data_IF_105801022536
#
_entry.id   IF_105801022536
#
_cell.length_a   1.000
_cell.length_b   1.000
_cell.length_c   1.000
_cell.angle_alpha   90.00
_cell.angle_beta   90.00
_cell.angle_gamma   90.00
#
_symmetry.space_group_name_H-M   'P 1'
#
loop_
_entity.id
_entity.type
_entity.pdbx_description
1 polymer ?
#
# COMPACT_ATOMS: atom_id res chain seq x y z
N UNK A 1 -19.67 14.73 -12.20
CA UNK A 1 -19.55 13.83 -12.91
C UNK A 1 -19.35 11.82 -12.71
N UNK A 2 -19.99 11.26 -12.37
CA UNK A 2 -19.40 10.08 -11.76
C UNK A 2 -19.38 9.46 -13.61
N UNK A 3 -17.70 9.09 -13.04
CA UNK A 3 -16.96 8.02 -13.91
C UNK A 3 -17.60 6.57 -13.53
N UNK A 4 -18.21 5.78 -14.24
CA UNK A 4 -18.66 4.84 -14.25
C UNK A 4 -17.19 3.54 -14.34
N UNK A 5 -16.91 3.59 -13.51
CA UNK A 5 -15.84 2.64 -13.84
C UNK A 5 -16.59 1.03 -14.14
N UNK A 6 -16.52 1.11 -15.29
CA UNK A 6 -17.21 -0.41 -15.56
C UNK A 6 -16.10 -1.72 -15.70
N UNK A 7 -16.46 -2.11 -14.17
CA UNK A 7 -15.57 -3.18 -14.30
C UNK A 7 -15.47 -4.16 -15.72
N UNK A 8 -13.90 -4.64 -16.09
CA UNK A 8 -13.75 -5.27 -17.13
C UNK A 8 -12.91 -6.23 -17.13
N UNK A 9 -13.79 -7.71 -16.69
CA UNK A 9 -13.80 -9.22 -16.10
C UNK A 9 -12.51 -10.12 -17.39
N UNK A 10 -11.73 -10.52 -16.64
CA UNK A 10 -10.58 -11.17 -17.77
C UNK A 10 -10.77 -12.81 -16.77
N UNK A 11 -10.76 -13.39 -17.96
CA UNK A 11 -11.02 -15.29 -17.69
C UNK A 11 -9.79 -15.90 -18.61
N UNK A 12 -9.09 -16.37 -18.02
CA UNK A 12 -8.00 -17.43 -18.30
C UNK A 12 -7.85 -18.84 -17.43
N UNK A 13 -8.05 -19.63 -18.78
CA UNK A 13 -8.57 -21.08 -17.98
C UNK A 13 -9.37 -21.26 -17.05
N UNK A 14 -9.02 -21.82 -15.61
CA UNK A 14 -9.80 -21.77 -14.57
C UNK A 14 -10.17 -20.55 -13.83
N UNK A 15 -8.93 -19.15 -13.87
CA UNK A 15 -9.15 -17.74 -13.41
C UNK A 15 -10.14 -17.25 -13.71
N UNK A 16 -11.19 -16.32 -13.13
CA UNK A 16 -11.41 -15.15 -13.27
C UNK A 16 -11.39 -14.20 -12.38
N UNK A 17 -11.34 -12.80 -12.69
CA UNK A 17 -10.72 -12.13 -11.84
C UNK A 17 -11.50 -10.50 -12.80
N UNK A 18 -12.11 -9.20 -12.12
CA UNK A 18 -12.37 -8.50 -12.72
C UNK A 18 -11.24 -7.12 -12.00
N UNK A 19 -11.21 -6.46 -12.81
CA UNK A 19 -10.36 -5.22 -12.81
C UNK A 19 -10.30 -3.70 -12.88
N UNK A 20 -10.74 -3.41 -11.37
CA UNK A 20 -11.40 -2.39 -11.08
C UNK A 20 -10.70 -1.48 -10.64
N UNK A 21 -10.57 -0.64 -11.57
CA UNK A 21 -9.29 0.44 -11.72
C UNK A 21 -7.76 0.22 -11.59
N UNK A 22 -7.06 0.12 -10.37
CA UNK A 22 -5.71 -0.16 -10.58
C UNK A 22 -6.13 -2.17 -9.66
N UNK A 23 -7.27 -2.14 -9.15
CA UNK A 23 -7.31 -3.53 -8.50
C UNK A 23 -7.53 -4.67 -9.05
N UNK A 24 -7.19 -5.53 -9.07
CA UNK A 24 -7.28 -7.15 -9.29
C UNK A 24 -8.23 -7.49 -8.18
N UNK A 25 -9.78 -7.18 -8.75
CA UNK A 25 -10.80 -7.40 -7.46
C UNK A 25 -11.39 -9.29 -8.24
N UNK A 26 -12.33 -9.44 -7.22
CA UNK A 26 -13.02 -11.13 -6.96
C UNK A 26 -12.31 -12.07 -7.72
N UNK A 27 -11.61 -11.86 -7.57
CA UNK A 27 -10.73 -13.03 -7.69
C UNK A 27 -11.07 -14.43 -7.78
N UNK A 28 -11.44 -15.13 -8.83
CA UNK A 28 -12.12 -16.70 -8.33
C UNK A 28 -11.15 -17.55 -8.87
N UNK A 29 -11.28 -18.75 -8.66
CA UNK A 29 -10.87 -20.02 -9.34
C UNK A 29 -11.89 -21.42 -9.16
N UNK A 30 -12.32 -21.39 -10.67
CA UNK A 30 -13.45 -22.54 -11.03
C UNK A 30 -14.39 -21.90 -9.96
N UNK A 31 -14.94 -20.55 -9.84
CA UNK A 31 -16.27 -19.79 -9.89
C UNK A 31 -16.15 -19.81 -7.95
N UNK A 32 -14.97 -20.22 -7.32
CA UNK A 32 -14.58 -20.23 -5.84
C UNK A 32 -14.27 -18.98 -5.81
N UNK A 33 -14.56 -18.08 -4.76
CA UNK A 33 -14.08 -16.75 -4.64
C UNK A 33 -12.89 -16.80 -3.74
N UNK A 34 -11.18 -16.97 -4.28
CA UNK A 34 -10.29 -16.95 -3.50
C UNK A 34 -9.66 -15.85 -2.67
N UNK A 35 -9.62 -14.63 -3.52
CA UNK A 35 -9.11 -13.34 -2.90
C UNK A 35 -10.02 -12.53 -3.24
N UNK A 36 -10.31 -11.73 -2.32
CA UNK A 36 -11.03 -10.40 -2.51
C UNK A 36 -10.73 -9.07 -3.81
N UNK A 37 -9.21 -9.11 -3.10
CA UNK A 37 -8.51 -8.45 -4.02
C UNK A 37 -6.80 -8.61 -4.27
N UNK A 38 -6.15 -7.84 -5.04
CA UNK A 38 -4.97 -7.59 -5.03
C UNK A 38 -4.68 -5.94 -5.50
N UNK A 39 -4.09 -5.32 -4.69
CA UNK A 39 -3.52 -4.04 -4.87
C UNK A 39 -2.06 -3.61 -4.62
N UNK A 40 -1.60 -2.25 -5.73
CA UNK A 40 -0.43 -1.76 -4.79
C UNK A 40 -0.94 -0.55 -3.53
N UNK A 41 -0.61 -0.27 -2.44
CA UNK A 41 -1.07 0.53 -1.97
C UNK A 41 0.03 1.56 -1.41
N UNK A 42 -0.32 2.91 -1.36
CA UNK A 42 0.49 4.19 -0.88
C UNK A 42 -0.31 4.64 0.52
N UNK A 43 0.62 4.76 1.57
CA UNK A 43 0.12 5.71 2.60
C UNK A 43 1.12 6.32 2.86
N UNK A 44 0.68 7.62 3.38
CA UNK A 44 1.81 8.80 3.64
C UNK A 44 1.78 8.41 5.68
N UNK A 45 2.74 9.66 5.86
CA UNK A 45 2.72 9.35 7.59
C UNK A 45 1.08 10.08 8.30
N UNK A 46 0.23 10.56 7.51
CA UNK A 46 -1.30 10.49 8.20
C UNK A 46 -2.06 9.69 7.66
N UNK A 47 -1.53 8.54 7.34
CA UNK A 47 -2.42 7.50 6.94
C UNK A 47 -3.13 7.38 5.55
N UNK A 48 -3.00 8.84 5.10
CA UNK A 48 -4.00 8.86 4.02
C UNK A 48 -3.03 7.80 2.75
N UNK A 49 -4.39 7.44 2.24
CA UNK A 49 -4.14 6.43 1.02
C UNK A 49 -3.88 7.29 -0.36
N UNK A 50 -2.75 6.97 -1.09
CA UNK A 50 -2.75 7.70 -2.12
C UNK A 50 -4.25 7.84 -3.19
N UNK A 51 -4.32 8.93 -3.76
CA UNK A 51 -5.52 8.74 -5.33
C UNK A 51 -4.61 7.98 -5.71
N UNK A 52 -5.02 6.49 -6.84
CA UNK A 52 -4.85 5.75 -7.85
C UNK A 52 -5.69 6.21 -9.02
N UNK A 53 -4.58 6.93 -9.94
CA UNK A 53 -4.78 6.79 -11.27
C UNK A 53 -4.38 5.91 -12.38
N UNK A 54 -5.06 4.89 -13.05
CA UNK A 54 -5.17 4.03 -14.23
C UNK A 54 -4.19 5.27 -15.70
N UNK A 55 -3.20 4.96 -15.73
CA UNK A 55 -2.69 5.76 -17.14
C UNK A 55 -2.29 5.03 -17.95
N UNK A 56 -2.20 3.27 -17.80
CA UNK A 56 -2.45 2.44 -19.38
C UNK A 56 -2.91 1.25 -18.70
N UNK A 57 -3.37 0.33 -19.48
CA UNK A 57 -3.40 -0.95 -18.80
C UNK A 57 -3.97 -1.67 -20.40
N UNK A 58 -3.42 -2.48 -20.55
CA UNK A 58 -3.21 -4.21 -21.45
C UNK A 58 -3.52 -5.41 -20.61
N UNK A 59 -4.41 -6.10 -21.78
CA UNK A 59 -4.71 -6.98 -21.73
C UNK A 59 -4.60 -7.95 -22.46
N UNK A 60 -3.79 -8.44 -22.69
CA UNK A 60 -3.25 -9.33 -23.75
C UNK A 60 -3.68 -11.18 -23.79
N UNK A 61 -4.98 -11.47 -24.47
CA UNK A 61 -5.65 -12.25 -24.47
C UNK A 61 -4.82 -13.60 -24.83
N UNK A 62 -4.16 -13.14 -25.82
CA UNK A 62 -3.49 -14.79 -26.27
C UNK A 62 -2.03 -15.04 -25.38
N UNK A 63 -1.50 -14.33 -24.92
CA UNK A 63 -0.04 -13.82 -23.89
C UNK A 63 -0.52 -14.55 -22.62
N UNK A 64 -1.49 -14.38 -21.92
CA UNK A 64 -2.36 -14.44 -20.66
C UNK A 64 -1.66 -13.46 -19.33
N UNK A 65 -1.63 -12.12 -20.23
CA UNK A 65 -1.05 -11.38 -19.31
C UNK A 65 -1.61 -10.22 -19.25
N UNK A 66 -1.57 -9.17 -18.53
CA UNK A 66 -2.12 -7.72 -17.67
C UNK A 66 -1.01 -7.52 -17.61
N UNK A 67 -0.91 -6.21 -17.90
CA UNK A 67 0.19 -5.33 -17.26
C UNK A 67 -1.16 -3.70 -17.01
N UNK A 68 -0.97 -3.02 -16.20
CA UNK A 68 -1.41 -2.26 -15.37
C UNK A 68 -0.01 -0.76 -15.00
N UNK A 69 -0.39 0.20 -15.32
CA UNK A 69 0.47 1.64 -14.96
C UNK A 69 -0.41 2.18 -14.30
N UNK A 70 -0.08 2.49 -13.41
CA UNK A 70 -0.94 4.01 -12.01
C UNK A 70 -0.08 4.86 -11.97
N UNK A 71 -0.48 6.12 -11.41
CA UNK A 71 0.06 6.97 -10.88
C UNK A 71 -0.25 7.51 -9.54
N UNK A 72 -0.05 7.68 -8.58
CA UNK A 72 -0.48 7.29 -7.10
C UNK A 72 -0.10 8.94 -6.41
N UNK A 73 -1.06 9.62 -6.02
CA UNK A 73 -1.20 10.72 -6.25
C UNK A 73 -1.64 11.21 -4.87
N UNK A 74 -1.18 12.50 -4.16
CA UNK A 74 -1.52 13.30 -2.90
C UNK A 74 -1.86 14.32 -3.70
N UNK A 75 -2.90 15.52 -2.99
CA UNK A 75 -3.50 16.00 -3.27
C UNK A 75 -3.26 16.84 -5.52
N UNK A 76 -2.76 15.48 -6.18
CA UNK A 76 -3.38 16.11 -7.58
C UNK A 76 -1.63 15.56 -8.03
N UNK A 77 -0.50 15.57 -7.25
CA UNK A 77 0.16 15.43 -7.39
C UNK A 77 0.91 13.68 -7.56
N UNK A 78 1.35 13.68 -8.55
CA UNK A 78 2.38 12.07 -8.16
C UNK A 78 3.84 11.98 -7.36
N UNK A 79 3.66 10.85 -6.66
CA UNK A 79 4.61 11.14 -5.72
C UNK A 79 4.98 9.13 -5.98
N UNK A 80 4.29 8.28 -6.41
CA UNK A 80 4.80 7.04 -7.11
C UNK A 80 4.58 6.62 -8.00
N UNK A 81 5.19 6.15 -9.34
CA UNK A 81 4.45 5.70 -10.44
C UNK A 81 4.69 4.18 -10.70
N UNK A 82 3.18 3.18 -10.70
CA UNK A 82 3.47 1.57 -10.16
C UNK A 82 3.30 1.15 -11.52
N UNK A 83 3.88 -0.07 -12.06
CA UNK A 83 3.39 -0.99 -12.82
C UNK A 83 3.06 -2.27 -12.11
N UNK A 84 2.15 -3.01 -12.59
CA UNK A 84 1.27 -4.43 -12.01
C UNK A 84 1.93 -4.97 -13.46
N UNK A 85 3.02 -6.36 -13.54
CA UNK A 85 2.40 -7.49 -14.42
C UNK A 85 1.95 -8.27 -13.84
N UNK A 86 0.82 -9.21 -14.53
CA UNK A 86 0.46 -10.53 -14.02
C UNK A 86 0.32 -11.29 -15.41
N UNK A 87 0.47 -12.27 -14.41
CA UNK A 87 0.52 -13.42 -15.71
C UNK A 87 -0.44 -14.61 -14.95
N UNK A 88 -1.26 -15.16 -15.99
CA UNK A 88 -1.75 -16.92 -15.47
C UNK A 88 -1.22 -17.65 -16.27
N UNK A 89 -1.00 -18.91 -15.02
CA UNK A 89 -1.12 -20.52 -16.41
C UNK A 89 -1.43 -21.58 -14.97
N UNK A 90 -1.99 -21.96 -16.10
CA UNK A 90 -2.94 -22.97 -15.38
C UNK A 90 -3.61 -23.38 -13.92
N UNK A 91 -2.84 -23.50 -12.98
CA UNK A 91 -3.32 -23.23 -11.95
C UNK A 91 -2.63 -22.47 -10.86
N UNK A 92 -2.16 -21.54 -11.59
CA UNK A 92 -1.07 -20.12 -10.74
C UNK A 92 -1.84 -18.87 -11.43
N UNK A 93 -1.34 -17.82 -10.48
CA UNK A 93 -1.43 -16.43 -10.68
C UNK A 93 -0.48 -15.85 -9.89
N UNK A 94 0.08 -15.13 -11.11
CA UNK A 94 1.84 -14.72 -10.54
C UNK A 94 1.23 -12.91 -10.24
N UNK A 95 1.61 -12.09 -9.92
CA UNK A 95 1.51 -10.46 -9.72
C UNK A 95 2.81 -10.02 -9.46
N UNK A 96 3.91 -9.39 -10.29
CA UNK A 96 4.78 -8.60 -10.41
C UNK A 96 4.55 -7.30 -9.93
N UNK A 97 4.90 -6.18 -9.43
CA UNK A 97 4.30 -4.94 -8.51
C UNK A 97 6.02 -4.40 -8.81
N UNK A 98 6.20 -2.90 -9.67
CA UNK A 98 7.24 -2.47 -9.35
C UNK A 98 6.63 -0.60 -9.29
N UNK A 99 7.10 -0.09 -8.00
CA UNK A 99 6.60 1.30 -7.44
C UNK A 99 7.90 2.05 -7.33
N UNK A 100 7.90 3.05 -8.75
CA UNK A 100 9.25 3.99 -8.36
C UNK A 100 9.02 5.29 -7.53
N UNK A 101 9.47 5.98 -6.80
CA UNK A 101 8.91 6.98 -6.02
C UNK A 101 9.40 8.20 -7.07
N UNK A 102 8.35 8.93 -6.89
CA UNK A 102 8.55 10.02 -8.20
C UNK A 102 9.03 11.40 -6.98
N UNK A 103 8.22 11.48 -6.12
CA UNK A 103 8.60 12.78 -5.05
C UNK A 103 9.29 12.39 -4.02
N UNK A 104 9.58 13.25 -3.25
CA UNK A 104 9.60 12.88 -1.52
C UNK A 104 8.72 12.70 -0.54
N UNK A 105 8.49 11.92 -0.04
CA UNK A 105 7.53 11.90 1.02
C UNK A 105 7.75 11.12 1.88
N UNK A 106 7.06 10.89 2.96
CA UNK A 106 6.88 10.19 4.61
C UNK A 106 5.93 9.18 4.10
N UNK A 107 6.46 8.06 3.83
CA UNK A 107 5.34 6.66 3.90
C UNK A 107 5.09 5.96 5.38
N UNK A 108 4.08 5.24 6.14
CA UNK A 108 3.50 4.65 6.91
C UNK A 108 3.56 3.27 5.93
N UNK A 109 2.85 2.88 4.65
CA UNK A 109 3.27 2.02 3.42
C UNK A 109 3.15 1.99 2.25
N UNK A 110 4.06 1.21 1.75
CA UNK A 110 4.06 1.42 -0.02
C UNK A 110 4.37 -0.51 -0.45
N UNK A 111 3.90 -0.51 -1.47
CA UNK A 111 3.75 -2.08 -1.15
C UNK A 111 2.68 -3.13 -1.75
N UNK A 112 2.76 -4.22 -1.87
CA UNK A 112 1.28 -5.07 -2.64
C UNK A 112 0.92 -5.23 -1.27
N UNK A 113 -0.86 -5.49 -1.65
CA UNK A 113 -1.63 -5.90 -0.37
C UNK A 113 -2.85 -6.81 -0.78
N UNK A 114 -2.91 -7.84 -0.19
CA UNK A 114 -3.51 -8.90 -1.08
C UNK A 114 -4.96 -9.33 0.31
N UNK A 115 -5.93 -8.94 -0.20
CA UNK A 115 -7.37 -8.93 0.89
C UNK A 115 -8.23 -10.15 0.08
N UNK A 116 -7.88 -11.19 1.26
CA UNK A 116 -9.04 -12.03 1.83
C UNK A 116 -10.28 -11.76 2.31
N UNK A 117 -11.14 -13.10 1.55
CA UNK A 117 -12.88 -12.71 1.98
C UNK A 117 -13.11 -13.55 3.59
N UNK A 118 -13.81 -12.01 3.92
CA UNK A 118 -14.25 -12.23 5.21
C UNK A 118 -14.79 -13.74 5.75
N UNK A 119 -15.80 -14.31 4.62
CA UNK A 119 -15.93 -16.30 4.54
C UNK A 119 -14.84 -16.88 5.12
N UNK A 120 -13.45 -16.39 4.89
CA UNK A 120 -13.05 -17.72 5.51
C UNK A 120 -12.34 -17.48 7.73
N UNK A 121 -13.71 -16.69 8.52
CA UNK A 121 -13.39 -16.54 9.60
C UNK A 121 -13.79 -18.16 9.83
N UNK A 122 -12.60 -18.23 11.02
CA UNK A 122 -11.93 -19.68 11.68
C UNK A 122 -11.92 -20.64 10.57
N UNK A 123 -11.37 -20.17 9.33
CA UNK A 123 -10.43 -21.25 8.42
C UNK A 123 -8.94 -21.73 8.79
N UNK A 124 -8.60 -22.80 8.51
CA UNK A 124 -7.53 -23.09 9.07
C UNK A 124 -6.45 -22.34 8.17
N UNK A 125 -5.17 -21.36 8.64
CA UNK A 125 -4.21 -20.93 7.69
C UNK A 125 -2.80 -21.41 8.20
N UNK A 126 -2.05 -22.03 7.38
CA UNK A 126 -0.64 -22.48 7.65
C UNK A 126 0.45 -21.02 7.20
N UNK A 127 1.28 -20.02 7.89
CA UNK A 127 1.90 -19.31 8.17
C UNK A 127 3.54 -20.46 7.60
N UNK A 128 3.63 -19.31 6.54
CA UNK A 128 5.06 -20.01 6.20
C UNK A 128 6.32 -19.04 6.52
N UNK A 129 7.30 -18.64 6.97
CA UNK A 129 8.16 -17.72 7.90
C UNK A 129 9.39 -17.98 6.72
N UNK A 130 9.84 -16.13 6.84
CA UNK A 130 10.91 -16.08 5.91
C UNK A 130 12.47 -17.08 6.52
N UNK A 131 12.33 -17.45 7.71
CA UNK A 131 13.06 -18.47 8.19
C UNK A 131 13.43 -19.37 8.12
N UNK A 132 12.14 -20.42 7.04
CA UNK A 132 12.06 -21.43 6.96
C UNK A 132 11.16 -22.35 7.65
N UNK A 133 10.65 -21.88 8.63
CA UNK A 133 9.72 -22.51 10.02
C UNK A 133 8.39 -21.87 9.26
N UNK A 134 7.42 -22.67 10.04
CA UNK A 134 5.67 -22.79 9.96
C UNK A 134 5.36 -22.81 11.14
N UNK A 135 3.83 -22.16 11.35
CA UNK A 135 3.20 -21.75 12.37
C UNK A 135 1.66 -22.59 11.86
N UNK A 136 1.21 -23.31 12.54
CA UNK A 136 -0.48 -23.56 12.35
C UNK A 136 -1.66 -22.69 13.02
N UNK A 137 -2.40 -22.14 12.51
CA UNK A 137 -3.37 -21.14 12.90
C UNK A 137 -4.52 -21.04 12.58
N UNK A 138 -5.56 -20.25 12.52
CA UNK A 138 -6.38 -19.98 11.75
C UNK A 138 -6.55 -18.38 11.52
N UNK A 139 -7.84 -18.21 10.18
CA UNK A 139 -8.18 -16.77 10.34
C UNK A 139 -9.13 -16.45 11.18
N UNK A 140 -9.09 -15.88 12.46
CA UNK A 140 -10.09 -15.50 13.62
C UNK A 140 -11.32 -15.43 13.57
N UNK A 141 -11.91 -16.53 13.95
CA UNK A 141 -13.74 -16.45 13.74
C UNK A 141 -14.04 -14.99 14.08
N UNK A 142 -13.77 -14.71 15.29
CA UNK A 142 -14.01 -13.44 16.27
C UNK A 142 -12.84 -12.19 15.54
N UNK A 143 -13.71 -11.29 15.35
CA UNK A 143 -13.10 -10.05 14.96
C UNK A 143 -11.18 -9.75 16.13
N UNK A 144 -10.14 -10.04 15.30
CA UNK A 144 -9.17 -9.48 16.15
C UNK A 144 -8.62 -7.78 16.21
N UNK A 145 -8.16 -8.04 17.00
CA UNK A 145 -7.52 -6.42 17.47
C UNK A 145 -5.89 -6.26 17.25
N UNK A 146 -5.57 -7.34 16.46
CA UNK A 146 -3.83 -7.29 16.23
C UNK A 146 -4.11 -8.53 15.29
N UNK A 147 -2.76 -8.58 14.21
CA UNK A 147 -2.12 -9.07 13.64
C UNK A 147 -2.65 -11.05 13.99
N UNK A 148 -3.41 -11.63 13.43
CA UNK A 148 -3.47 -13.13 13.25
C UNK A 148 -2.24 -13.75 12.90
N UNK A 149 -1.56 -13.24 11.60
CA UNK A 149 -0.44 -13.67 11.32
C UNK A 149 1.04 -12.81 10.99
N UNK A 150 2.09 -12.82 11.74
CA UNK A 150 3.13 -11.81 11.44
C UNK A 150 4.32 -12.88 10.91
N UNK A 151 5.45 -12.34 10.84
CA UNK A 151 6.52 -12.76 10.23
C UNK A 151 6.51 -13.40 8.44
N UNK A 152 5.49 -13.19 7.65
CA UNK A 152 4.99 -13.94 6.54
C UNK A 152 5.90 -13.64 5.53
N UNK A 153 6.23 -14.38 5.04
CA UNK A 153 6.95 -14.80 3.42
C UNK A 153 5.68 -15.91 2.50
N UNK A 154 4.98 -16.60 3.32
CA UNK A 154 3.65 -17.47 2.69
C UNK A 154 2.43 -17.62 3.30
N UNK A 155 1.45 -18.20 2.66
CA UNK A 155 0.46 -18.56 3.44
C UNK A 155 -0.54 -19.95 2.63
N UNK A 156 -0.93 -20.60 3.32
CA UNK A 156 -1.70 -21.60 2.63
C UNK A 156 -3.10 -22.33 3.99
N UNK A 157 -4.31 -22.10 2.61
CA UNK A 157 -5.48 -22.27 3.28
C UNK A 157 -6.35 -23.15 2.50
N UNK A 158 -7.76 -23.14 2.92
CA UNK A 158 -8.55 -23.30 1.76
C UNK A 158 -9.81 -22.41 1.65
N UNK A 159 -10.14 -22.41 0.12
CA UNK A 159 -11.46 -21.65 0.22
C UNK A 159 -12.19 -22.77 -0.67
N UNK A 160 -13.31 -23.13 0.40
CA UNK A 160 -14.03 -24.10 -0.08
C UNK A 160 -13.27 -25.37 -0.32
N UNK A 161 -13.60 -26.27 -1.78
CA UNK A 161 -12.78 -27.05 -2.51
C UNK A 161 -11.61 -26.58 -2.91
N UNK A 162 -11.04 -25.77 -2.86
CA UNK A 162 -10.02 -24.72 -3.83
C UNK A 162 -8.99 -24.77 -2.52
N UNK A 163 -7.48 -25.38 -2.82
CA UNK A 163 -6.25 -25.67 -1.69
C UNK A 163 -5.39 -24.74 -2.32
N UNK A 164 -5.19 -24.05 -1.72
CA UNK A 164 -4.53 -22.28 -1.87
C UNK A 164 -2.91 -22.15 -1.03
N UNK A 165 -1.94 -21.82 -1.86
CA UNK A 165 -0.69 -21.88 -1.41
C UNK A 165 -0.28 -20.51 -2.08
N UNK A 166 0.10 -18.75 -1.05
CA UNK A 166 0.40 -17.59 -1.36
C UNK A 166 1.70 -17.67 -1.25
N UNK A 167 2.92 -17.55 -1.71
CA UNK A 167 4.16 -16.86 -2.16
C UNK A 167 4.24 -15.59 -2.40
N UNK A 168 5.08 -14.65 -1.35
CA UNK A 168 5.07 -13.35 -1.30
C UNK A 168 6.44 -13.14 -1.13
N UNK A 169 7.00 -11.93 -1.76
CA UNK A 169 8.69 -11.64 -2.05
C UNK A 169 8.85 -9.86 -1.87
N UNK A 170 9.78 -9.67 -1.82
CA UNK A 170 10.49 -8.24 -1.65
C UNK A 170 10.28 -7.69 -0.28
N UNK A 171 9.39 -7.85 0.35
CA UNK A 171 9.25 -7.08 2.31
C UNK A 171 8.78 -8.37 2.98
N UNK A 172 8.97 -8.10 4.33
CA UNK A 172 8.12 -9.16 5.05
C UNK A 172 6.65 -8.33 5.04
N UNK A 173 5.75 -9.59 5.41
CA UNK A 173 4.41 -9.36 5.52
C UNK A 173 3.89 -9.72 6.95
N UNK A 174 2.72 -8.76 6.84
CA UNK A 174 1.84 -9.66 7.92
C UNK A 174 0.35 -9.67 7.52
N UNK A 175 -0.43 -10.25 8.54
CA UNK A 175 -1.85 -10.27 8.39
C UNK A 175 -2.76 -9.74 9.38
N UNK A 176 -3.81 -8.58 8.82
CA UNK A 176 -4.73 -7.58 9.78
C UNK A 176 -5.95 -8.40 9.70
N UNK A 177 -6.86 -8.64 10.80
CA UNK A 177 -8.21 -8.31 10.82
C UNK A 177 -8.93 -7.19 10.33
N UNK A 178 -9.10 -6.69 8.92
CA UNK A 178 -10.12 -5.41 8.80
C UNK A 178 -11.32 -5.10 9.11
N UNK A 179 -11.68 -6.21 9.74
CA UNK A 179 -13.06 -6.14 10.24
C UNK A 179 -13.02 -5.26 11.64
N UNK A 180 -12.03 -5.13 12.30
CA UNK A 180 -11.68 -4.73 13.37
C UNK A 180 -12.06 -2.94 12.87
N UNK A 181 -11.73 -2.72 11.57
CA UNK A 181 -11.38 -1.56 10.87
C UNK A 181 -13.03 -0.95 9.99
N UNK A 182 -13.80 -1.80 10.14
CA UNK A 182 -14.76 -1.88 9.25
C UNK A 182 -15.11 -2.41 7.54
N UNK A 183 -14.11 -2.68 7.44
CA UNK A 183 -13.85 -3.27 5.96
C UNK A 183 -14.76 -5.04 5.92
N UNK A 184 -14.92 -5.60 5.34
CA UNK A 184 -15.04 -7.22 5.10
C UNK A 184 -14.02 -7.61 4.47
N UNK A 185 -12.94 -7.64 5.27
CA UNK A 185 -11.81 -8.20 4.61
C UNK A 185 -10.63 -8.67 5.93
N UNK A 186 -9.53 -9.71 5.88
CA UNK A 186 -8.47 -10.18 6.35
C UNK A 186 -6.95 -9.42 5.26
N UNK A 187 -6.72 -8.88 5.71
CA UNK A 187 -5.32 -8.03 4.85
C UNK A 187 -3.83 -8.66 4.87
N UNK A 188 -3.49 -8.79 3.88
CA UNK A 188 -2.00 -9.59 3.98
C UNK A 188 -1.24 -8.38 3.63
N UNK A 189 -0.60 -7.44 4.31
CA UNK A 189 0.86 -6.61 3.96
C UNK A 189 2.00 -6.00 4.28
N UNK A 190 3.06 -5.56 3.35
CA UNK A 190 3.66 -5.26 4.30
C UNK A 190 4.21 -3.57 3.96
N UNK A 191 4.71 -2.87 4.86
CA UNK A 191 6.06 -3.48 5.60
C UNK A 191 4.96 -3.91 7.22
N UNK A 192 5.84 -4.82 7.75
CA UNK A 192 5.22 -5.01 9.22
C UNK A 192 5.00 -3.57 10.46
N UNK A 193 4.06 -3.54 10.92
CA UNK A 193 3.94 -2.67 11.52
C UNK A 193 4.64 -2.58 13.29
N UNK A 194 5.49 -3.34 13.39
CA UNK A 194 6.29 -3.65 14.26
C UNK A 194 7.65 -2.60 13.70
N UNK A 195 7.91 -2.83 12.67
CA UNK A 195 8.66 -1.99 11.91
C UNK A 195 8.68 -0.37 12.19
N UNK A 196 9.96 0.68 11.91
CA UNK A 196 9.37 2.16 12.20
C UNK A 196 8.80 2.65 11.49
N UNK A 197 7.73 3.61 11.65
CA UNK A 197 7.19 4.46 10.51
C UNK A 197 6.87 5.67 11.80
N UNK A 198 6.54 6.80 10.90
CA UNK A 198 6.77 7.38 9.47
C UNK A 198 8.41 7.07 9.06
N UNK A 199 8.40 5.86 7.92
CA UNK A 199 9.70 6.31 7.16
C UNK A 199 9.66 7.80 5.75
N UNK A 200 11.01 8.56 5.77
CA UNK A 200 10.99 9.59 4.78
C UNK A 200 11.85 8.61 4.03
N UNK A 201 11.26 8.90 2.20
CA UNK A 201 11.37 8.10 0.68
C UNK A 201 11.88 9.15 -0.24
N UNK A 202 12.77 8.95 -0.52
CA UNK A 202 13.57 10.30 -2.06
C UNK A 202 13.09 9.27 -3.56
N UNK A 203 12.54 10.24 -4.02
CA UNK A 203 12.89 10.74 -5.67
C UNK A 203 13.95 9.16 -5.99
N UNK A 204 13.48 8.31 -7.02
CA UNK A 204 13.90 7.58 -7.92
C UNK A 204 14.28 6.34 -6.71
N UNK A 205 13.97 5.93 -5.77
CA UNK A 205 13.55 4.73 -5.19
C UNK A 205 12.77 3.97 -5.63
N UNK A 206 12.68 2.46 -6.15
CA UNK A 206 12.43 1.42 -6.66
C UNK A 206 11.69 0.45 -5.29
N UNK A 207 10.43 0.20 -5.17
CA UNK A 207 10.20 -0.68 -4.51
C UNK A 207 9.72 -2.11 -5.32
N UNK A 208 10.07 -3.08 -5.00
CA UNK A 208 9.69 -4.67 -5.91
C UNK A 208 9.02 -5.44 -4.90
N UNK A 209 8.39 -5.31 -5.24
CA UNK A 209 7.62 -6.97 -4.64
C UNK A 209 6.89 -7.71 -5.34
N UNK A 210 6.27 -9.20 -5.00
CA UNK A 210 5.70 -9.70 -6.10
C UNK A 210 4.82 -10.80 -5.31
N UNK A 211 3.66 -11.39 -5.88
CA UNK A 211 3.23 -12.71 -5.21
C UNK A 211 2.95 -13.67 -6.24
N UNK A 212 2.81 -15.02 -5.66
CA UNK A 212 2.68 -16.28 -6.15
C UNK A 212 1.44 -16.90 -5.88
N UNK A 213 0.38 -17.10 -6.29
CA UNK A 213 -0.71 -17.53 -5.69
C UNK A 213 -1.23 -19.01 -6.91
N UNK A 214 -0.50 -20.12 -5.87
CA UNK A 214 -1.09 -21.45 -6.81
C UNK A 214 -2.83 -22.11 -5.68
N UNK A 215 -3.48 -22.48 -7.49
CA UNK A 215 -5.35 -23.07 -6.43
C UNK A 215 -5.25 -24.26 -7.34
N UNK A 216 -4.83 -25.36 -6.08
CA UNK A 216 -5.45 -26.49 -6.48
C UNK A 216 -7.02 -26.81 -6.04
N UNK A 217 -7.64 -27.46 -6.78
CA UNK A 217 -9.05 -28.58 -7.21
C UNK A 217 -8.22 -29.31 -6.16
N UNK A 218 -8.95 -29.30 -4.92
CA UNK A 218 -8.76 -30.11 -3.68
C UNK A 218 -10.26 -31.25 -3.66
N UNK A 219 -9.74 -32.75 -4.12
CA UNK A 219 -10.72 -33.08 -2.77
C UNK A 219 -10.36 -33.25 -1.86
N UNK A 220 -11.42 -33.34 -0.94
CA UNK A 220 -11.49 -32.96 0.54
C UNK A 220 -9.89 -33.11 1.03
N UNK A 221 -9.53 -31.90 1.35
CA UNK A 221 -8.69 -31.98 2.36
C UNK A 221 -8.73 -32.93 3.69
N UNK A 222 -7.84 -33.82 4.35
CA UNK A 222 -7.93 -34.98 5.02
C UNK A 222 -8.92 -34.28 6.37
N UNK A 223 -9.91 -34.73 6.96
CA UNK A 223 -10.47 -34.38 8.06
C UNK A 223 -9.24 -34.57 9.18
N UNK A 224 -9.98 -33.92 10.16
CA UNK A 224 -9.15 -34.39 11.32
C UNK A 224 -9.63 -35.41 11.93
N UNK A 225 -8.32 -36.27 12.13
CA UNK A 225 -8.32 -37.76 12.27
C UNK A 225 -9.61 -38.02 13.88
N UNK A 226 -9.98 -39.29 13.52
CA UNK A 226 -11.54 -40.00 14.22
C UNK A 226 -10.82 -39.66 15.73
N UNK A 227 -11.09 -38.80 16.42
CA UNK A 227 -11.03 -39.29 17.80
C UNK A 227 -12.05 -40.11 17.94
N UNK A 228 -11.85 -41.24 18.85
CA UNK A 228 -12.34 -41.89 19.83
C UNK A 228 -13.37 -41.31 21.00
N UNK A 229 -14.48 -41.58 20.69
CA UNK A 229 -15.48 -40.82 21.83
C UNK A 229 -15.21 -40.71 23.35
N UNK A 230 -14.57 -40.20 23.35
CA UNK A 230 -13.35 -39.84 25.13
C UNK A 230 -14.65 -39.51 25.48
N UNK A 231 -15.31 -40.56 26.93
CA UNK A 231 -16.34 -39.56 27.88
C UNK A 231 -16.66 -38.44 28.17
N UNK A 232 -17.94 -38.25 28.33
CA UNK A 232 -18.86 -37.09 28.45
C UNK A 232 -18.47 -36.00 29.62
N UNK A 233 -17.79 -35.19 30.27
CA UNK A 233 -17.59 -34.81 31.40
C UNK A 233 -18.47 -33.55 31.73
N UNK A 234 -19.17 -33.89 32.59
CA UNK A 234 -20.35 -33.43 33.35
C UNK A 234 -21.04 -31.93 32.87
N UNK A 235 -21.76 -31.84 32.17
CA UNK A 235 -21.72 -29.82 32.24
C UNK A 235 -21.99 -29.16 33.60
N UNK A 236 -20.81 -28.21 33.67
CA UNK A 236 -21.13 -27.44 34.57
C UNK A 236 -22.58 -26.24 35.04
N UNK A 237 -23.08 -26.95 35.59
CA UNK A 237 -24.71 -25.78 36.13
C UNK A 237 -23.84 -24.71 36.36
N UNK A 238 -24.12 -23.00 35.98
CA UNK A 238 -23.89 -22.09 36.49
C UNK A 238 -25.15 -22.17 37.09
N UNK A 239 -24.68 -21.80 38.82
CA UNK A 239 -25.64 -21.77 39.75
C UNK A 239 -25.88 -20.49 39.70
N UNK A 240 -26.47 -19.60 40.25
CA UNK A 240 -27.08 -17.93 39.81
C UNK A 240 -26.50 -17.55 42.11
N UNK A 241 -25.88 -17.03 41.96
CA UNK A 241 -25.55 -16.59 43.46
C UNK A 241 -26.07 -15.30 43.61
N UNK A 242 -27.20 -15.32 44.06
CA UNK A 242 -28.06 -14.26 44.68
C UNK A 242 -27.29 -13.04 45.43
N UNK A 243 -26.46 -12.72 45.32
CA UNK A 243 -25.71 -11.94 46.19
C UNK A 243 -26.32 -10.28 46.59
N UNK A 244 -26.61 -9.41 47.43
CA UNK A 244 -27.17 -8.45 47.45
C UNK A 244 -26.40 -7.06 47.17
N UNK A 245 -26.80 -6.21 46.12
CA UNK A 245 -25.98 -5.35 45.33
C UNK A 245 -25.66 -4.02 46.46
N UNK A 246 -24.39 -3.72 45.81
CA UNK A 246 -23.64 -2.50 47.10
C UNK A 246 -24.53 -1.10 47.06
N UNK A 247 -24.64 -1.22 47.78
CA UNK A 247 -24.93 0.61 47.98
C UNK A 247 -24.40 1.74 47.49
N UNK A 248 -24.42 3.18 47.36
CA UNK A 248 -23.90 4.00 46.66
C UNK A 248 -23.02 4.67 47.62
N UNK A 249 -21.83 4.98 47.94
CA UNK A 249 -21.12 6.13 48.30
C UNK A 249 -21.80 7.94 48.87
N UNK A 250 -21.37 7.75 50.04
CA UNK A 250 -21.94 8.96 50.68
C UNK A 250 -20.93 10.52 50.03
N UNK A 251 -21.37 11.64 49.57
CA UNK A 251 -20.58 12.71 49.73
C UNK A 251 -19.91 12.94 50.67
N UNK A 252 -18.42 12.92 51.33
CA UNK A 252 -18.11 13.53 52.34
C UNK A 252 -17.81 14.92 51.97
N UNK A 253 -18.05 15.62 51.68
CA UNK A 253 -16.97 17.64 51.91
C UNK A 253 -15.65 17.66 52.80
N UNK A 254 -14.73 17.49 52.04
CA UNK A 254 -13.23 18.08 53.18
C UNK A 254 -13.38 19.42 52.48
N UNK A 255 -13.01 20.86 53.15
CA UNK A 255 -12.76 22.00 52.47
C UNK A 255 -11.72 22.35 52.23
N UNK A 256 -11.33 23.82 51.41
CA UNK A 256 -9.80 24.07 51.14
C UNK A 256 -9.28 24.67 51.96
N UNK A 257 -8.04 24.06 51.64
CA UNK A 257 -6.59 24.98 52.35
C UNK A 257 -5.67 25.52 50.85
N UNK A 258 -5.63 27.08 50.82
CA UNK A 258 -5.19 27.54 50.03
C UNK A 258 -3.80 27.54 49.98
N UNK A 259 -3.15 27.16 48.78
CA UNK A 259 -1.31 27.23 48.88
C UNK A 259 -0.88 28.33 47.62
N UNK A 260 -0.77 29.43 47.91
CA UNK A 260 0.07 30.08 46.45
C UNK A 260 1.28 29.47 46.23
N UNK A 261 1.30 29.32 45.00
CA UNK A 261 2.62 28.51 44.19
C UNK A 261 3.04 30.28 43.20
N UNK A 262 4.22 30.44 43.83
CA UNK A 262 4.95 31.39 43.07
C UNK A 262 5.67 30.61 41.61
N UNK A 263 5.13 31.43 40.50
CA UNK A 263 6.02 30.98 38.89
C UNK A 263 7.16 32.34 39.70
N UNK A 264 8.47 31.38 39.42
CA UNK A 264 9.27 32.19 39.26
C UNK A 264 9.85 31.64 38.03
N UNK A 265 10.04 33.07 37.18
CA UNK A 265 10.66 33.05 35.82
C UNK A 265 11.92 33.38 35.65
N UNK A 266 12.14 32.17 35.00
CA UNK A 266 13.64 31.69 34.49
C UNK A 266 13.79 32.22 33.38
N UNK A 267 14.70 33.32 33.13
CA UNK A 267 14.85 34.16 32.43
C UNK A 267 16.32 33.52 31.11
N UNK A 268 16.51 33.82 30.03
CA UNK A 268 17.56 32.85 29.49
C UNK A 268 18.65 34.11 29.43
N UNK A 269 19.98 33.06 29.52
CA UNK A 269 21.62 33.70 29.38
C UNK A 269 22.29 33.22 28.38
N UNK A 270 22.35 34.12 27.71
CA UNK A 270 23.36 34.02 26.24
C UNK A 270 24.61 34.65 26.42
N UNK A 271 25.50 33.05 26.25
CA UNK A 271 27.25 33.89 26.66
C UNK A 271 27.18 33.17 25.38
N UNK A 272 28.59 33.31 24.92
CA UNK A 272 29.52 32.98 23.64
C UNK A 272 30.79 32.90 24.09
N UNK A 273 31.36 31.78 23.51
CA UNK A 273 32.53 31.35 23.53
C UNK A 273 33.03 30.81 22.26
N UNK A 274 33.54 31.93 21.71
CA UNK A 274 34.66 31.52 20.93
C UNK A 274 35.85 31.29 21.23
N UNK A 275 36.79 30.01 20.28
CA UNK A 275 38.19 29.76 20.20
C UNK A 275 38.70 29.17 19.06
N UNK A 276 39.53 30.71 18.72
CA UNK A 276 39.97 30.11 16.84
C UNK A 276 41.96 29.56 17.11
N UNK A 277 42.36 28.62 16.70
CA UNK A 277 43.81 28.38 16.61
C UNK A 277 43.76 27.16 16.45
N UNK A 278 43.95 26.77 14.76
CA UNK A 278 45.26 27.52 14.32
C UNK A 278 46.46 27.05 13.95
N UNK A 279 47.05 26.47 13.26
CA UNK A 279 48.42 25.99 12.34
C UNK A 279 48.27 24.51 12.41
N UNK A 280 49.33 23.87 11.69
CA UNK A 280 49.56 23.78 9.76
C UNK A 280 50.35 22.91 9.47
N UNK A 281 50.09 22.52 8.36
CA UNK A 281 51.09 21.84 7.53
C UNK A 281 52.32 20.77 8.11
N UNK A 282 53.13 20.23 7.36
CA UNK A 282 52.68 19.85 5.65
C UNK A 282 53.59 18.18 5.49
N UNK A 283 53.24 17.62 4.12
CA UNK A 283 54.34 17.79 3.33
C UNK A 283 53.64 16.63 1.89
N UNK A 284 53.98 16.68 0.58
CA UNK A 284 53.74 15.85 -0.34
C UNK A 284 55.82 15.87 -0.46
N UNK A 285 55.92 14.90 -1.60
CA UNK A 285 55.58 14.50 -3.22
C UNK A 285 55.63 12.59 -3.29
N UNK A 286 55.17 12.52 -3.85
CA UNK A 286 56.14 12.23 -5.86
C UNK A 286 55.28 11.35 -6.56
N UNK A 287 55.27 11.64 -7.83
CA UNK A 287 55.02 10.46 -9.01
C UNK A 287 56.54 10.01 -9.65
N UNK A 288 56.41 8.96 -10.77
CA UNK A 288 56.94 9.95 -12.14
C UNK A 288 56.08 8.80 -13.05
N UNK A 289 56.35 9.23 -14.18
CA UNK A 289 56.01 9.17 -15.72
C UNK A 289 56.32 7.61 -16.50
N UNK A 290 55.89 7.02 -17.62
CA UNK A 290 56.03 6.73 -19.09
C UNK A 290 55.22 6.14 -19.21
N UNK A 291 55.35 5.39 -20.63
CA UNK A 291 54.81 6.25 -21.82
C UNK A 291 54.41 5.73 -22.93
N UNK A 292 53.99 6.44 -24.22
CA UNK A 292 54.09 6.16 -25.63
C UNK A 292 53.21 4.68 -26.43
N UNK A 293 52.29 4.82 -27.39
CA UNK A 293 52.42 4.66 -28.84
C UNK A 293 51.62 4.91 -29.64
N UNK A 294 51.93 4.89 -30.85
CA UNK A 294 51.12 5.74 -32.10
C UNK A 294 50.26 4.67 -32.97
N UNK A 295 49.45 5.56 -33.45
CA UNK A 295 49.08 5.45 -34.98
C UNK A 295 48.78 3.73 -36.02
N UNK A 296 48.35 3.34 -36.86
CA UNK A 296 47.33 4.54 -37.67
C UNK A 296 46.01 4.35 -38.32
N UNK A 297 45.53 4.97 -39.32
CA UNK A 297 44.46 5.38 -39.97
C UNK A 297 44.53 4.32 -41.27
N UNK A 298 43.18 4.42 -42.41
CA UNK A 298 42.38 5.21 -42.65
C UNK A 298 40.97 5.10 -42.73
N UNK A 299 40.12 5.94 -43.22
CA UNK A 299 39.43 7.22 -43.91
C UNK A 299 38.19 7.22 -44.77
N UNK A 300 38.31 8.71 -44.96
CA UNK A 300 36.86 8.98 -46.08
C UNK A 300 35.43 9.52 -44.78
N UNK A 301 34.81 10.46 -45.64
CA UNK A 301 34.57 11.50 -46.83
C UNK A 301 34.06 12.35 -46.80
N UNK A 302 34.55 14.03 -46.75
CA UNK A 302 33.33 14.67 -46.38
C UNK A 302 32.60 14.94 -48.06
N UNK A 303 31.33 15.72 -48.02
CA UNK A 303 30.52 16.49 -48.98
C UNK A 303 29.87 17.56 -47.95
N UNK A 304 29.85 18.58 -49.01
CA UNK A 304 28.92 20.08 -47.96
C UNK A 304 27.87 20.53 -48.91
N UNK A 305 26.55 21.27 -48.54
CA UNK A 305 26.03 21.96 -49.03
C UNK A 305 25.71 22.29 -50.81
N UNK A 306 24.58 23.09 -51.30
CA UNK A 306 24.09 24.25 -50.55
C UNK A 306 22.56 24.30 -49.62
N UNK A 307 22.37 25.77 -49.06
CA UNK A 307 22.01 26.78 -49.00
C UNK A 307 20.65 26.93 -50.48
N UNK A 308 19.43 27.82 -50.23
CA UNK A 308 19.31 28.66 -50.14
C UNK A 308 18.29 29.89 -49.05
N UNK A 309 18.29 30.84 -48.68
CA UNK A 309 17.28 31.75 -48.60
C UNK A 309 16.11 31.70 -48.13
N UNK A 310 15.64 32.16 -46.94
CA UNK A 310 16.06 33.77 -46.27
C UNK A 310 15.16 34.65 -45.37
N UNK A 311 15.93 35.82 -44.94
CA UNK A 311 14.99 36.97 -44.98
C UNK A 311 14.44 37.10 -43.16
N UNK A 312 15.08 37.18 -42.23
CA UNK A 312 14.76 38.13 -41.36
C UNK A 312 14.62 39.64 -41.77
N UNK A 313 14.36 40.88 -41.34
CA UNK A 313 14.10 40.68 -39.77
C UNK A 313 13.13 41.88 -39.53
N UNK A 314 12.44 41.80 -37.98
CA UNK A 314 12.63 43.29 -37.26
C UNK A 314 11.98 43.28 -36.01
N UNK A 315 13.19 43.60 -34.92
CA UNK A 315 12.91 43.47 -33.12
C UNK A 315 12.28 45.17 -33.20
N UNK A 316 11.06 45.36 -32.49
CA UNK A 316 11.49 46.41 -31.69
C UNK A 316 9.97 46.07 -30.45
N UNK A 317 10.46 47.37 -29.46
CA UNK A 317 9.82 47.12 -28.10
C UNK A 317 8.56 48.33 -28.00
N UNK A 318 8.05 47.99 -27.59
CA UNK A 318 7.29 49.06 -26.73
C UNK A 318 5.96 48.59 -25.75
N UNK A 319 5.89 49.33 -24.43
CA UNK A 319 5.41 49.06 -23.19
C UNK A 319 3.64 49.12 -23.40
N UNK A 320 3.58 48.05 -22.35
CA UNK A 320 2.31 48.56 -21.23
C UNK A 320 1.49 49.04 -21.49
N UNK A 321 0.08 48.14 -21.08
CA UNK A 321 -1.03 48.83 -19.72
C UNK A 321 -1.72 47.42 -19.82
N UNK A 322 -2.48 48.04 -18.19
CA UNK A 322 -3.34 47.12 -17.31
C UNK A 322 -4.33 47.49 -17.72
N UNK A 323 -5.57 46.63 -17.43
CA UNK A 323 -6.57 46.78 -16.93
C UNK A 323 -7.69 45.64 -16.68
N UNK A 324 -8.17 45.82 -15.22
CA UNK A 324 -9.20 45.33 -14.51
C UNK A 324 -11.03 44.35 -15.26
N UNK A 325 -10.96 43.13 -14.35
CA UNK A 325 -12.02 42.48 -14.06
C UNK A 325 -13.44 42.96 -14.75
N UNK A 326 -13.88 41.86 -15.02
CA UNK A 326 -14.92 41.96 -14.83
C UNK A 326 -15.56 40.60 -14.53
N UNK A 327 -16.45 40.66 -13.14
CA UNK A 327 -17.26 39.90 -12.34
C UNK A 327 -18.57 39.08 -12.70
N UNK A 328 -19.17 38.18 -12.38
CA UNK A 328 -20.44 38.04 -12.53
C UNK A 328 -20.58 37.16 -11.75
N UNK A 329 -21.56 36.58 -10.69
CA UNK A 329 -22.00 35.80 -9.69
C UNK A 329 -23.72 35.18 -10.09
N UNK A 330 -23.63 34.01 -10.33
CA UNK A 330 -25.12 34.04 -10.38
C UNK A 330 -25.53 33.21 -9.07
N UNK A 331 -26.51 33.43 -8.63
CA UNK A 331 -27.69 33.26 -7.27
C UNK A 331 -28.31 32.03 -7.56
N UNK A 332 -28.07 30.89 -6.69
CA UNK A 332 -29.25 30.09 -6.19
C UNK A 332 -30.57 30.46 -6.32
N UNK A 333 -31.62 29.89 -6.87
CA UNK A 333 -32.60 29.45 -6.56
C UNK A 333 -33.13 27.93 -5.62
N UNK A 334 -33.79 27.82 -4.67
CA UNK A 334 -34.17 26.75 -4.26
C UNK A 334 -36.25 26.57 -4.52
N UNK A 335 -36.48 25.28 -4.93
CA UNK A 335 -37.97 25.41 -5.21
C UNK A 335 -38.22 23.73 -5.27
N UNK A 336 -39.15 23.37 -4.34
CA UNK A 336 -38.93 21.78 -3.61
C UNK A 336 -40.71 21.56 -4.38
N UNK A 337 -40.61 19.81 -3.87
CA UNK A 337 -41.69 18.99 -3.75
C UNK A 337 -43.24 19.58 -4.97
N UNK A 338 -43.39 18.39 -5.88
CA UNK A 338 -44.36 17.07 -5.41
C UNK A 338 -44.53 16.40 -6.28
N UNK A 339 -45.51 15.66 -5.22
CA UNK A 339 -45.43 13.74 -5.68
C UNK A 339 -46.57 13.57 -6.23
N UNK A 340 -46.60 13.00 -7.27
CA UNK A 340 -47.75 12.28 -8.21
C UNK A 340 -47.55 10.81 -8.81
N UNK A 341 -47.93 9.56 -8.09
CA UNK A 341 -48.30 8.60 -8.71
C UNK A 341 -49.62 8.17 -8.97
N UNK A 342 -49.75 7.75 -10.59
CA UNK A 342 -50.87 7.24 -10.54
C UNK A 342 -51.16 6.71 -12.12
N UNK A 343 -50.91 5.83 -12.97
CA UNK A 343 -52.03 4.48 -12.57
C UNK A 343 -51.09 3.28 -13.11
#
# INVERSE_FOLDING_TARGET
MTATSNDEIVSVGPWRLALRGAELADVTFRGTLVLRAIRFVVRDHDWRTADDTVLTRTVDGDDERIRIETSERYDGVEVVRTVLEVTVDDDTLRVAAVGTVTRAFRRNRIGLVVLHPPTLAGQLLTVRHPSGGVTATAFPFWIAPHQPAVDVAGLDWAAGPVALSLDLTGDVFETEDQRNWTDASFKTYSTPLAEPFPVAITPGTTVRQGLTLRATAGGPAGGPGTRSPGAASPARTWRHSTGPLPVPWSRRRRRSSCSRVRHRSLRARTTPTCSAGSRSWSSRPSAPRTSRRCSPRPGGTRVALPWTSGSSPTTRCCCARRSTRCSRAGRWRASGRSTRCRT
#
